data_IF_109685394531
#
_entry.id   IF_109685394531
#
_cell.length_a   1.000
_cell.length_b   1.000
_cell.length_c   1.000
_cell.angle_alpha   90.00
_cell.angle_beta   90.00
_cell.angle_gamma   90.00
#
_symmetry.space_group_name_H-M   'P 1'
#
loop_
_entity.id
_entity.type
_entity.pdbx_description
1 polymer ?
#
# COMPACT_ATOMS: atom_id res chain seq x y z
N UNK A 1 20.32 3.92 -17.87
CA UNK A 1 19.61 5.12 -16.75
C UNK A 1 18.05 5.50 -17.55
N UNK A 2 17.31 4.69 -16.28
CA UNK A 2 15.61 5.02 -16.36
C UNK A 2 15.42 6.82 -16.58
N UNK A 3 14.51 7.33 -17.42
CA UNK A 3 14.20 8.35 -17.78
C UNK A 3 12.89 8.73 -16.50
N UNK A 4 13.05 10.29 -15.89
CA UNK A 4 12.16 10.86 -15.52
C UNK A 4 10.91 10.74 -16.07
N UNK A 5 10.67 10.32 -17.41
CA UNK A 5 9.66 9.82 -18.08
C UNK A 5 9.43 8.57 -18.22
N UNK A 6 10.04 7.98 -17.90
CA UNK A 6 9.03 6.49 -17.79
C UNK A 6 8.79 6.14 -16.23
N UNK A 7 9.68 7.23 -15.26
CA UNK A 7 8.67 6.67 -14.10
C UNK A 7 7.05 7.42 -14.06
N UNK A 8 7.25 8.42 -14.61
CA UNK A 8 6.24 9.03 -15.00
C UNK A 8 5.10 8.07 -15.61
N UNK A 9 5.78 7.80 -17.04
CA UNK A 9 5.00 6.58 -17.70
C UNK A 9 4.38 5.49 -16.92
N UNK A 10 5.09 4.92 -16.10
CA UNK A 10 4.88 3.59 -15.09
C UNK A 10 4.05 4.21 -14.18
N UNK A 11 3.74 5.19 -13.29
CA UNK A 11 3.06 5.58 -12.75
C UNK A 11 1.87 6.12 -13.24
N UNK A 12 1.41 6.52 -14.78
CA UNK A 12 0.58 7.01 -15.12
C UNK A 12 -0.16 5.92 -15.51
N UNK A 13 0.33 4.82 -16.32
CA UNK A 13 0.28 3.57 -16.58
C UNK A 13 -0.78 2.52 -15.62
N UNK A 14 0.27 2.85 -14.28
CA UNK A 14 -0.81 1.53 -13.03
C UNK A 14 -0.22 0.25 -13.42
N UNK A 15 0.75 -0.16 -14.48
CA UNK A 15 1.54 -1.12 -14.58
C UNK A 15 2.82 -1.47 -15.24
N UNK A 16 3.27 -2.18 -14.74
CA UNK A 16 4.87 -2.66 -15.16
C UNK A 16 5.23 -4.09 -15.15
N UNK A 17 6.81 -3.98 -15.18
CA UNK A 17 7.19 -5.53 -14.65
C UNK A 17 7.53 -5.48 -13.20
N UNK A 18 7.48 -6.88 -12.28
CA UNK A 18 8.31 -6.93 -10.99
C UNK A 18 9.84 -6.05 -11.32
N UNK A 19 10.64 -6.72 -12.19
CA UNK A 19 11.75 -6.18 -12.42
C UNK A 19 12.31 -4.31 -12.25
N UNK A 20 11.20 -3.86 -13.40
CA UNK A 20 10.66 -2.75 -13.95
C UNK A 20 10.46 -1.87 -12.52
N UNK A 21 10.09 -2.23 -11.93
CA UNK A 21 9.20 -1.66 -10.13
C UNK A 21 10.45 -1.60 -9.55
N UNK A 22 11.06 -2.72 -9.47
CA UNK A 22 12.29 -2.68 -8.27
C UNK A 22 13.48 -1.84 -9.19
N UNK A 23 13.82 -1.69 -9.84
CA UNK A 23 14.76 -0.70 -11.18
C UNK A 23 14.37 0.60 -10.54
N UNK A 24 12.82 0.96 -10.82
CA UNK A 24 12.34 2.66 -10.86
C UNK A 24 12.50 2.75 -8.97
N UNK A 25 12.37 1.77 -7.60
CA UNK A 25 12.77 2.03 -6.89
C UNK A 25 13.87 2.27 -6.00
N UNK A 26 14.54 1.61 -6.81
CA UNK A 26 15.97 1.36 -6.37
C UNK A 26 16.87 3.09 -7.09
N UNK A 27 16.06 3.46 -8.10
CA UNK A 27 16.67 5.47 -8.59
C UNK A 27 15.99 6.07 -7.89
N UNK A 28 15.05 6.41 -6.57
CA UNK A 28 13.81 7.04 -5.76
C UNK A 28 14.97 7.53 -4.84
N UNK A 29 14.72 8.59 -4.16
CA UNK A 29 15.44 8.94 -2.97
C UNK A 29 14.55 8.32 -2.04
N UNK A 30 15.06 8.26 -0.80
CA UNK A 30 14.22 8.20 0.65
C UNK A 30 13.69 9.05 0.83
N UNK A 31 12.83 9.01 1.92
CA UNK A 31 11.76 9.33 3.20
C UNK A 31 11.92 9.30 4.05
N UNK A 32 11.97 10.27 4.94
CA UNK A 32 11.96 10.49 6.43
C UNK A 32 10.41 10.53 6.80
N UNK A 33 10.35 10.26 8.21
CA UNK A 33 8.74 9.88 8.62
C UNK A 33 7.71 11.42 8.81
N UNK A 34 8.58 12.50 8.69
CA UNK A 34 8.10 13.69 8.88
C UNK A 34 7.49 13.63 7.40
N UNK A 35 8.05 13.58 6.69
CA UNK A 35 7.52 13.63 4.83
C UNK A 35 6.36 12.89 4.73
N UNK A 36 5.99 11.40 5.17
CA UNK A 36 5.09 10.53 5.64
C UNK A 36 3.97 11.05 6.33
N UNK A 37 4.08 11.81 6.92
CA UNK A 37 2.97 12.32 7.57
C UNK A 37 1.56 13.02 6.87
N UNK A 38 0.29 12.64 7.73
CA UNK A 38 -0.76 12.93 6.73
C UNK A 38 -1.45 11.76 6.34
N UNK A 39 -2.81 12.31 5.50
CA UNK A 39 -3.86 11.50 4.82
C UNK A 39 -3.11 11.10 3.64
N UNK A 40 -3.04 9.78 2.85
CA UNK A 40 -2.55 9.33 1.28
C UNK A 40 -3.58 8.81 0.68
N UNK A 41 -4.26 8.84 -0.51
CA UNK A 41 -5.23 8.19 -1.27
C UNK A 41 -3.87 7.27 -2.16
N UNK A 42 -5.07 5.82 -2.17
CA UNK A 42 -3.79 4.70 -2.09
C UNK A 42 -4.34 4.14 -4.00
N UNK A 43 -3.41 3.50 -4.49
CA UNK A 43 -3.56 2.71 -6.16
C UNK A 43 -2.24 1.19 -5.91
N UNK A 44 -3.16 0.48 -6.23
CA UNK A 44 -1.31 -0.41 -6.77
C UNK A 44 -0.99 -0.09 -7.86
N UNK A 45 0.08 -0.82 -8.14
CA UNK A 45 0.85 -0.74 -9.37
C UNK A 45 1.20 -2.04 -9.90
N UNK A 46 0.72 -2.55 -10.68
CA UNK A 46 0.35 -4.01 -11.04
C UNK A 46 1.82 -4.50 -11.46
N UNK A 47 2.37 -5.35 -11.27
CA UNK A 47 3.21 -6.20 -11.62
C UNK A 47 3.39 -8.08 -11.99
N UNK A 48 1.53 -7.90 -12.23
CA UNK A 48 1.44 -9.28 -12.23
C UNK A 48 1.68 -10.38 -11.00
N UNK A 49 1.55 -9.58 -9.98
CA UNK A 49 1.14 -10.07 -8.61
C UNK A 49 -0.21 -10.61 -8.07
N UNK A 50 -0.06 -11.84 -7.17
CA UNK A 50 -1.26 -12.97 -6.81
C UNK A 50 -2.23 -11.80 -6.44
N UNK A 51 -1.93 -10.72 -5.75
CA UNK A 51 -2.43 -9.61 -4.88
C UNK A 51 -3.54 -8.68 -5.96
N UNK A 52 -2.86 -8.07 -6.88
CA UNK A 52 -2.94 -6.80 -7.49
C UNK A 52 -4.84 -7.10 -7.77
N UNK A 53 -5.57 -6.10 -8.13
CA UNK A 53 -6.67 -5.85 -8.17
C UNK A 53 -7.84 -6.01 -6.61
N UNK A 54 -6.80 -6.78 -5.65
CA UNK A 54 -7.41 -6.97 -4.44
C UNK A 54 -8.28 -5.56 -3.83
N UNK A 55 -7.06 -4.79 -3.82
CA UNK A 55 -7.40 -3.08 -3.03
C UNK A 55 -8.36 -2.24 -3.81
N UNK A 56 -8.18 -2.47 -5.18
CA UNK A 56 -9.33 -1.83 -6.08
C UNK A 56 -10.95 -2.32 -5.92
N UNK A 57 -10.71 -3.36 -5.82
CA UNK A 57 -11.95 -4.37 -5.55
C UNK A 57 -12.72 -4.26 -4.20
N UNK A 58 -12.42 -3.65 -3.25
CA UNK A 58 -12.88 -3.77 -1.38
C UNK A 58 -13.36 -2.06 -1.32
N UNK A 59 -13.10 -1.08 -2.35
CA UNK A 59 -13.11 0.03 -2.36
C UNK A 59 -11.78 1.06 -1.19
N UNK A 60 -10.91 0.02 -1.04
CA UNK A 60 -10.13 0.92 -0.18
C UNK A 60 -9.31 2.25 -0.74
N UNK A 61 -9.21 3.13 -0.08
CA UNK A 61 -9.12 4.62 -0.48
C UNK A 61 -7.37 4.81 -0.02
N UNK A 62 -6.80 4.07 0.87
CA UNK A 62 -5.49 4.34 1.16
C UNK A 62 -4.97 4.40 2.88
N UNK A 63 -3.87 5.03 3.15
CA UNK A 63 -3.32 5.27 3.79
C UNK A 63 -3.09 6.68 4.91
N UNK A 64 -2.93 6.45 6.68
CA UNK A 64 -3.28 7.70 7.66
C UNK A 64 -1.72 7.49 8.05
N UNK A 65 -1.04 8.43 8.35
CA UNK A 65 0.23 8.48 8.99
C UNK A 65 -0.32 9.64 10.15
N UNK A 66 -0.42 9.61 11.26
CA UNK A 66 -0.88 10.57 12.19
C UNK A 66 0.49 10.66 13.06
N UNK A 67 1.17 10.05 13.39
CA UNK A 67 2.59 10.20 14.09
C UNK A 67 3.39 8.77 13.85
N UNK A 68 4.40 8.84 14.15
CA UNK A 68 5.60 7.62 14.44
C UNK A 68 5.14 6.03 14.78
N UNK A 69 4.27 6.41 15.99
CA UNK A 69 3.48 5.17 16.56
C UNK A 69 1.80 5.11 16.19
N UNK A 70 1.34 5.86 15.73
CA UNK A 70 -0.33 5.93 14.99
C UNK A 70 -0.07 6.03 13.77
N UNK A 71 -0.51 5.06 12.97
CA UNK A 71 -0.46 4.47 11.47
C UNK A 71 -1.43 3.97 11.27
N UNK A 72 -2.55 4.24 10.53
CA UNK A 72 -3.85 3.67 10.01
C UNK A 72 -3.35 3.38 8.77
N UNK A 73 -2.83 2.02 8.59
CA UNK A 73 -2.43 1.19 7.09
C UNK A 73 -3.77 0.56 5.95
N UNK A 74 -5.05 0.72 6.62
CA UNK A 74 -6.26 0.57 5.86
C UNK A 74 -7.43 1.77 5.96
N UNK A 75 -7.58 2.06 4.78
CA UNK A 75 -8.68 3.25 5.11
C UNK A 75 -9.39 2.84 3.92
N UNK A 76 -10.67 2.94 4.17
CA UNK A 76 -11.68 2.59 3.86
C UNK A 76 -12.97 3.29 3.17
N UNK A 77 -13.46 3.72 1.98
CA UNK A 77 -15.22 4.60 1.65
C UNK A 77 -16.08 3.39 2.16
N UNK A 78 -17.16 4.41 2.69
CA UNK A 78 -18.49 3.92 3.16
C UNK A 78 -19.46 3.78 2.01
N UNK A 79 -20.64 3.42 2.13
CA UNK A 79 -21.49 3.69 0.83
C UNK A 79 -22.23 5.17 1.08
N UNK A 80 -22.01 6.09 1.65
CA UNK A 80 -21.55 7.15 1.43
C UNK A 80 -20.31 8.31 0.91
N UNK A 81 -19.21 7.26 1.12
CA UNK A 81 -18.10 7.99 0.76
C UNK A 81 -17.37 8.70 1.74
N UNK A 82 -17.66 8.16 3.04
CA UNK A 82 -17.25 8.33 4.11
C UNK A 82 -16.03 7.84 4.10
N UNK A 83 -14.57 8.54 4.57
CA UNK A 83 -13.43 7.09 5.46
C UNK A 83 -13.60 6.85 6.67
N UNK A 84 -13.26 4.97 6.45
CA UNK A 84 -13.12 4.61 7.99
C UNK A 84 -11.66 3.82 7.98
N UNK A 85 -11.33 3.59 9.19
CA UNK A 85 -10.06 3.13 9.35
C UNK A 85 -10.81 1.27 9.67
N UNK A 86 -9.64 0.54 8.88
CA UNK A 86 -9.81 -1.49 9.13
C UNK A 86 -8.41 -1.91 9.77
N UNK A 87 -9.20 -2.73 10.88
CA UNK A 87 -7.88 -3.43 11.51
C UNK A 87 -7.82 -4.50 10.09
N UNK A 88 -6.33 -4.61 10.30
CA UNK A 88 -5.71 -5.94 9.18
C UNK A 88 -5.84 -7.41 9.77
N UNK A 89 -6.45 -8.04 9.41
CA UNK A 89 -6.62 -9.51 9.82
C UNK A 89 -5.72 -10.63 9.71
N UNK A 90 -5.26 -10.72 10.17
CA UNK A 90 -3.69 -12.06 9.89
C UNK A 90 -4.38 -13.37 8.98
N UNK A 91 -5.66 -14.00 9.79
CA UNK A 91 -6.34 -15.14 9.36
C UNK A 91 -6.86 -14.77 8.36
N UNK A 92 -7.63 -13.87 7.96
CA UNK A 92 -8.65 -13.40 6.31
C UNK A 92 -7.32 -13.09 5.33
N UNK A 93 -5.72 -12.27 5.91
CA UNK A 93 -5.40 -12.05 4.58
C UNK A 93 -4.38 -13.67 4.26
N UNK A 94 -4.04 -14.95 4.98
CA UNK A 94 -4.31 -15.94 5.01
C UNK A 94 -5.29 -16.50 3.93
N UNK A 95 -6.29 -16.60 4.50
CA UNK A 95 -7.29 -17.07 3.42
C UNK A 95 -7.65 -16.54 2.38
N UNK A 96 -7.67 -15.26 1.93
CA UNK A 96 -7.70 -14.31 0.72
C UNK A 96 -6.65 -14.68 -0.28
N UNK A 97 -5.59 -14.80 0.42
CA UNK A 97 -4.42 -15.66 -0.55
C UNK A 97 -4.10 -16.89 -1.07
N UNK A 98 -5.28 -17.76 -0.63
CA UNK A 98 -5.26 -19.26 -1.31
C UNK A 98 -6.55 -19.68 -1.99
N UNK A 99 -7.39 -17.59 -2.25
CA UNK A 99 -8.03 -18.22 -3.05
C UNK A 99 -7.79 -17.41 -4.43
N UNK A 100 -8.49 -18.26 -5.71
CA UNK A 100 -8.22 -17.63 -6.92
C UNK A 100 -8.78 -15.93 -6.82
N UNK A 101 -8.21 -15.23 -6.88
CA UNK A 101 -8.65 -13.90 -6.95
C UNK A 101 -9.83 -13.57 -8.69
N UNK A 102 -10.95 -13.31 -7.94
CA UNK A 102 -11.74 -13.50 -9.40
C UNK A 102 -11.60 -12.26 -10.26
N UNK A 103 -11.66 -12.23 -11.47
CA UNK A 103 -11.31 -11.33 -12.23
C UNK A 103 -12.53 -10.40 -12.44
N UNK A 104 -13.88 -10.93 -11.83
CA UNK A 104 -15.37 -10.26 -11.98
C UNK A 104 -15.66 -9.25 -10.48
N UNK A 105 -15.97 -8.31 -10.65
CA UNK A 105 -16.38 -7.04 -10.06
C UNK A 105 -17.69 -7.56 -9.08
N UNK A 106 -18.14 -8.73 -8.68
CA UNK A 106 -19.15 -9.24 -8.35
C UNK A 106 -19.17 -9.71 -7.02
N UNK A 107 -18.09 -9.61 -6.34
CA UNK A 107 -17.96 -10.34 -5.17
C UNK A 107 -17.68 -8.06 -3.99
N UNK A 108 -17.55 -7.59 -5.05
CA UNK A 108 -17.40 -6.33 -4.30
C UNK A 108 -18.53 -5.83 -2.75
N UNK A 109 -19.67 -6.20 -3.30
CA UNK A 109 -20.79 -5.86 -1.46
C UNK A 109 -20.07 -6.79 -0.57
N UNK A 110 -19.84 -7.91 -1.11
CA UNK A 110 -19.45 -8.88 0.01
C UNK A 110 -18.21 -8.78 0.67
N UNK A 111 -16.95 -8.39 0.26
CA UNK A 111 -16.27 -7.62 1.01
C UNK A 111 -16.27 -6.83 1.50
N UNK A 112 -17.08 -5.60 1.24
CA UNK A 112 -17.44 -4.12 1.98
C UNK A 112 -17.96 -4.67 3.28
N UNK A 113 -18.73 -5.57 3.45
CA UNK A 113 -19.76 -6.20 4.63
C UNK A 113 -18.89 -6.49 5.50
N UNK A 114 -17.77 -7.48 5.18
CA UNK A 114 -16.52 -7.83 5.92
C UNK A 114 -15.72 -6.65 6.90
N UNK A 115 -15.68 -6.00 6.41
CA UNK A 115 -14.58 -4.80 6.40
C UNK A 115 -15.27 -3.72 7.33
N UNK A 116 -16.70 -3.65 7.05
CA UNK A 116 -17.18 -2.79 8.42
C UNK A 116 -16.88 -3.90 9.83
N UNK A 117 -17.49 -4.70 9.70
CA UNK A 117 -17.64 -5.85 11.08
C UNK A 117 -15.67 -5.14 11.79
N UNK A 118 -14.59 -5.37 10.83
CA UNK A 118 -13.26 -4.77 11.09
C UNK A 118 -13.01 -2.98 11.42
N UNK A 119 -13.89 -2.44 11.53
CA UNK A 119 -14.02 -0.86 11.62
C UNK A 119 -12.83 -0.86 13.45
N UNK A 120 -12.35 -0.09 13.29
CA UNK A 120 -11.32 0.36 14.31
C UNK A 120 -11.19 1.87 14.53
N UNK A 121 -10.91 1.99 15.94
CA UNK A 121 -9.95 3.83 15.80
C UNK A 121 -8.32 3.37 16.27
N UNK A 122 -8.22 2.53 16.71
CA UNK A 122 -6.84 2.22 17.01
C UNK A 122 -5.93 2.24 15.96
N UNK A 123 -4.57 2.68 15.87
CA UNK A 123 -3.37 2.24 15.30
C UNK A 123 -3.15 0.71 14.77
N UNK A 124 -2.14 0.56 13.77
CA UNK A 124 -2.15 -0.64 13.72
C UNK A 124 -1.14 -1.24 12.84
N UNK A 125 -0.11 -0.03 13.00
CA UNK A 125 1.08 0.08 12.60
C UNK A 125 1.76 1.04 13.23
N UNK A 126 3.02 1.26 12.96
CA UNK A 126 3.79 2.57 13.16
C UNK A 126 5.38 2.50 11.73
N UNK A 127 5.78 4.05 12.10
CA UNK A 127 6.81 3.94 11.27
C UNK A 127 8.44 3.83 11.94
N UNK A 128 8.92 3.61 10.87
CA UNK A 128 10.54 3.66 11.63
C UNK A 128 11.21 3.83 10.07
N UNK A 129 12.69 4.11 10.88
CA UNK A 129 13.57 4.13 9.54
C UNK A 129 14.15 3.18 9.46
N UNK A 130 14.14 2.16 8.10
CA UNK A 130 14.85 0.89 7.84
C UNK A 130 15.73 0.73 6.80
N UNK A 131 16.58 0.21 6.93
CA UNK A 131 17.14 -0.23 5.27
C UNK A 131 16.62 -0.84 4.36
N UNK A 132 16.42 -1.02 3.21
CA UNK A 132 15.79 -1.34 2.50
C UNK A 132 16.10 -1.15 1.04
N UNK A 133 17.02 -2.31 0.23
CA UNK A 133 17.81 -2.36 -0.88
C UNK A 133 18.76 -1.26 -0.90
N UNK A 134 19.71 -1.71 0.13
CA UNK A 134 20.65 -0.46 0.24
C UNK A 134 20.28 0.94 1.12
N UNK A 135 19.05 1.51 1.17
CA UNK A 135 18.72 2.90 1.10
C UNK A 135 18.05 2.74 2.84
N UNK A 136 18.47 3.73 3.79
CA UNK A 136 17.54 3.83 4.86
C UNK A 136 16.64 4.63 4.20
N UNK A 137 15.07 4.50 4.52
CA UNK A 137 13.84 5.03 4.20
C UNK A 137 13.07 4.70 5.58
N UNK A 138 12.06 5.82 5.00
CA UNK A 138 10.22 5.43 6.11
C UNK A 138 10.18 4.49 5.87
N UNK A 139 9.95 3.10 6.48
CA UNK A 139 9.10 1.75 6.34
C UNK A 139 7.88 2.00 7.60
N UNK A 140 6.75 1.85 6.95
CA UNK A 140 5.68 1.39 8.09
C UNK A 140 5.59 -0.52 8.31
N UNK A 141 5.30 -0.83 9.65
CA UNK A 141 5.32 -1.99 10.21
C UNK A 141 4.11 -2.28 10.49
N UNK A 142 3.41 -3.18 9.91
CA UNK A 142 2.16 -3.54 10.71
C UNK A 142 2.70 -4.23 12.03
N UNK A 143 1.15 -4.00 13.02
CA UNK A 143 1.72 -4.57 14.22
C UNK A 143 1.51 -6.43 14.48
N UNK A 144 0.46 -6.33 13.47
CA UNK A 144 -0.33 -8.00 13.54
C UNK A 144 0.08 -8.78 12.27
N UNK A 145 0.50 -7.79 11.43
CA UNK A 145 1.12 -8.53 10.13
C UNK A 145 2.52 -8.66 10.12
N UNK A 146 3.13 -9.84 9.29
CA UNK A 146 4.53 -9.60 8.96
C UNK A 146 4.81 -9.19 7.57
N UNK A 147 4.45 -7.94 7.89
CA UNK A 147 4.46 -6.85 6.77
C UNK A 147 5.31 -5.62 6.61
N UNK A 148 5.92 -5.55 6.00
CA UNK A 148 7.07 -3.69 6.04
C UNK A 148 6.33 -3.32 4.71
N UNK A 149 6.11 -1.90 4.76
CA UNK A 149 5.94 -1.62 3.27
C UNK A 149 7.33 -0.37 3.20
N UNK A 150 7.71 -0.02 2.71
CA UNK A 150 9.23 0.65 2.37
C UNK A 150 8.66 1.67 1.28
N UNK A 151 9.34 3.65 1.75
CA UNK A 151 8.15 4.44 0.75
C UNK A 151 9.59 4.96 0.00
N UNK A 152 9.61 5.52 -1.36
CA UNK A 152 10.24 5.99 -1.77
C UNK A 152 9.70 7.38 -2.79
N UNK A 153 10.47 8.68 -2.46
CA UNK A 153 10.14 9.92 -3.35
C UNK A 153 9.67 9.72 -4.46
N UNK A 154 8.48 10.36 -5.44
CA UNK A 154 8.52 10.16 -6.50
C UNK A 154 8.23 11.88 -6.90
N UNK A 155 8.07 12.45 -5.73
CA UNK A 155 7.62 13.89 -6.09
C UNK A 155 7.04 14.43 -4.47
N UNK A 156 6.69 15.33 -4.24
CA UNK A 156 6.56 16.28 -2.66
C UNK A 156 5.03 15.40 -2.22
N UNK A 157 4.10 15.03 -3.35
CA UNK A 157 2.72 14.73 -2.97
C UNK A 157 2.69 13.40 -3.42
N UNK A 158 3.62 12.34 -4.01
CA UNK A 158 3.55 11.48 -4.16
C UNK A 158 5.05 10.05 -4.17
N UNK A 159 4.34 8.99 -3.61
CA UNK A 159 5.59 8.10 -3.02
C UNK A 159 5.66 6.97 -3.54
N UNK A 160 6.63 6.08 -3.97
CA UNK A 160 6.25 4.48 -4.36
C UNK A 160 6.40 3.78 -3.37
N UNK A 161 5.08 3.04 -2.88
CA UNK A 161 5.58 1.82 -1.99
C UNK A 161 5.97 0.59 -2.46
N UNK A 162 6.84 -0.13 -1.76
CA UNK A 162 6.81 -1.34 -1.87
C UNK A 162 6.46 -2.42 -0.20
N UNK A 163 5.54 -3.27 -0.27
CA UNK A 163 5.31 -4.39 0.38
C UNK A 163 6.12 -5.52 0.29
N UNK A 164 7.00 -5.60 1.70
CA UNK A 164 7.30 -6.62 1.77
C UNK A 164 6.75 -7.56 2.37
N UNK A 165 6.22 -8.63 2.37
CA UNK A 165 5.77 -9.71 3.00
C UNK A 165 6.25 -10.75 3.19
N UNK A 166 6.42 -11.11 4.33
CA UNK A 166 7.38 -12.69 4.62
C UNK A 166 6.78 -13.43 3.99
N UNK A 167 5.75 -14.10 3.69
CA UNK A 167 4.77 -15.16 3.10
C UNK A 167 4.36 -15.17 1.57
N UNK A 168 5.12 -14.41 0.84
CA UNK A 168 5.21 -13.75 -0.69
C UNK A 168 6.76 -13.78 -0.79
N UNK A 169 7.31 -14.58 -1.90
CA UNK A 169 8.76 -14.00 -2.34
C UNK A 169 8.60 -13.11 -3.47
N UNK A 170 7.55 -12.58 -4.27
CA UNK A 170 7.34 -11.13 -5.01
C UNK A 170 6.92 -10.53 -4.16
N UNK A 171 7.39 -9.04 -4.15
CA UNK A 171 6.99 -7.89 -3.05
C UNK A 171 5.64 -7.18 -3.86
N UNK A 172 4.87 -7.05 -3.36
CA UNK A 172 3.62 -5.90 -3.80
C UNK A 172 4.18 -4.66 -4.30
N UNK A 173 3.47 -3.48 -5.74
CA UNK A 173 3.83 -2.09 -5.51
C UNK A 173 2.57 -1.67 -5.45
N UNK A 174 2.39 0.03 -4.95
CA UNK A 174 1.47 0.76 -4.75
C UNK A 174 2.16 2.38 -4.80
N UNK A 175 1.19 2.76 -5.26
CA UNK A 175 1.63 4.28 -5.39
C UNK A 175 0.65 5.17 -4.48
N UNK A 176 0.85 5.63 -3.57
CA UNK A 176 0.61 6.93 -2.43
C UNK A 176 0.68 8.43 -2.61
N UNK A 177 -0.62 8.99 -3.31
CA UNK A 177 -0.68 10.48 -3.51
C UNK A 177 -1.30 11.41 -2.44
N UNK A 178 -0.45 12.19 -1.60
CA UNK A 178 -0.67 13.64 -0.91
C UNK A 178 -2.33 13.59 -0.81
N UNK A 179 -3.44 13.91 0.06
CA UNK A 179 -4.73 14.58 -0.47
C UNK A 179 -4.46 16.13 0.23
N UNK A 180 -4.89 17.15 -0.38
CA UNK A 180 -4.93 18.32 -0.64
C UNK A 180 -5.81 18.76 0.04
#
# INVERSE_FOLDING_TARGET
METLEDCQLILKTGKTTTQRALQLFDTLEPVNLDFMLGRWQGSGLHTDHPMDGLLESSNWYGKEFVDAENVHPLLFLDSQGKIFQVAPNPSLMSWVLKLPIPKNNSLKPLLMLINSLLKTDKSQARLRMMEYREKVTATMIYDYLPINDSFKKVDENTVLGIMDYKNLPQPFFFVLKRCL
#
